data_IF_338421243583
#
_entry.id   IF_338421243583
#
_cell.length_a   1.000
_cell.length_b   1.000
_cell.length_c   1.000
_cell.angle_alpha   90.00
_cell.angle_beta   90.00
_cell.angle_gamma   90.00
#
_symmetry.space_group_name_H-M   'P 1'
#
loop_
_entity.id
_entity.type
_entity.pdbx_description
1 polymer ?
#
# COMPACT_ATOMS: atom_id res chain seq x y z
N UNK A 1 -7.11 -5.23 -6.66
CA UNK A 1 -6.50 -4.11 -6.12
C UNK A 1 -5.82 -3.98 -6.97
N UNK A 2 -4.94 -2.32 -7.90
CA UNK A 2 -4.64 -1.47 -8.77
C UNK A 2 -3.16 -1.70 -8.45
N UNK A 3 -2.64 -1.93 -9.73
CA UNK A 3 -0.92 -1.87 -9.88
C UNK A 3 -0.94 -0.63 -10.33
N UNK A 4 -0.14 -0.04 -9.67
CA UNK A 4 0.68 1.58 -9.97
C UNK A 4 1.49 1.28 -11.51
N UNK A 5 0.69 2.19 -12.34
CA UNK A 5 1.59 1.75 -13.92
C UNK A 5 2.16 3.12 -14.36
N UNK A 6 2.58 3.86 -12.92
CA UNK A 6 3.23 6.02 -13.91
C UNK A 6 3.32 5.95 -12.08
N UNK A 7 4.57 6.38 -11.81
CA UNK A 7 5.12 7.38 -10.88
C UNK A 7 3.82 8.71 -10.49
N UNK A 8 2.42 8.02 -10.02
CA UNK A 8 1.97 9.18 -9.73
C UNK A 8 1.01 8.61 -8.89
N UNK A 9 1.48 7.96 -7.31
CA UNK A 9 0.56 7.54 -6.55
C UNK A 9 -0.16 8.77 -5.66
N UNK A 10 0.87 9.64 -5.43
CA UNK A 10 0.30 10.90 -5.16
C UNK A 10 -0.82 11.54 -5.45
N UNK A 11 -1.12 11.66 -6.96
CA UNK A 11 -2.30 11.77 -7.29
C UNK A 11 -3.19 11.00 -6.89
N UNK A 12 -3.26 9.65 -6.58
CA UNK A 12 -3.75 8.61 -6.75
C UNK A 12 -4.39 8.92 -4.92
N UNK A 13 -3.65 9.16 -3.82
CA UNK A 13 -3.98 9.61 -2.47
C UNK A 13 -4.59 10.91 -2.25
N UNK A 14 -4.26 11.56 -2.87
CA UNK A 14 -5.53 12.53 -3.20
C UNK A 14 -6.74 12.25 -3.67
N UNK A 15 -7.32 11.92 -4.72
CA UNK A 15 -8.17 11.42 -5.55
C UNK A 15 -8.77 10.27 -4.58
N UNK A 16 -8.59 9.68 -3.83
CA UNK A 16 -8.95 8.94 -2.73
C UNK A 16 -9.10 8.77 -1.24
N UNK A 17 -9.64 8.77 -0.26
CA UNK A 17 -9.88 9.17 0.55
C UNK A 17 -9.18 8.39 1.98
N UNK A 18 -9.19 7.19 1.42
CA UNK A 18 -8.57 5.87 2.22
C UNK A 18 -7.94 5.02 1.08
N UNK A 19 -6.94 4.98 1.31
CA UNK A 19 -5.83 4.26 0.30
C UNK A 19 -4.79 3.26 0.89
N UNK A 20 -4.59 1.90 1.14
CA UNK A 20 -3.53 1.22 1.36
C UNK A 20 -2.77 0.65 0.24
N UNK A 21 -1.26 0.96 0.49
CA UNK A 21 -0.44 1.18 -0.40
C UNK A 21 0.18 -0.13 -0.29
N UNK A 22 0.66 -1.65 -1.05
CA UNK A 22 1.86 -2.40 -0.85
C UNK A 22 3.05 -1.50 -1.82
N UNK A 23 4.35 -1.86 -1.32
CA UNK A 23 5.54 -0.83 -1.98
C UNK A 23 6.28 -2.33 -1.94
N UNK A 24 6.45 -3.19 -3.17
CA UNK A 24 7.57 -4.29 -3.29
C UNK A 24 8.57 -3.85 -4.49
N UNK A 25 8.75 -4.94 -5.25
CA UNK A 25 9.81 -4.99 -5.87
C UNK A 25 9.89 -6.70 -7.03
N UNK A 26 10.27 -6.33 -8.21
CA UNK A 26 10.18 -7.50 -8.81
C UNK A 26 11.10 -8.84 -8.28
N UNK A 27 11.96 -8.39 -7.56
CA UNK A 27 13.03 -9.48 -7.09
C UNK A 27 12.36 -9.92 -5.64
N UNK A 28 11.45 -9.24 -5.28
CA UNK A 28 10.73 -9.51 -3.70
C UNK A 28 9.82 -10.86 -3.82
N UNK A 29 10.17 -12.00 -3.17
CA UNK A 29 9.67 -13.01 -3.56
C UNK A 29 8.23 -12.94 -1.94
N UNK A 30 8.77 -12.30 -1.08
CA UNK A 30 7.50 -11.85 -0.11
C UNK A 30 6.26 -11.01 -0.67
N UNK A 31 7.02 -9.92 -1.56
CA UNK A 31 5.99 -9.24 -2.06
C UNK A 31 5.08 -9.75 -2.63
N UNK A 32 5.38 -11.12 -3.52
CA UNK A 32 4.81 -11.97 -4.40
C UNK A 32 3.51 -12.75 -3.97
N UNK A 33 4.34 -13.10 -2.91
CA UNK A 33 3.28 -13.86 -1.76
C UNK A 33 2.16 -12.88 -1.41
N UNK A 34 2.31 -11.57 -0.79
CA UNK A 34 1.70 -11.03 -0.41
C UNK A 34 0.80 -10.44 -0.73
N UNK A 35 1.02 -10.31 -2.51
CA UNK A 35 0.41 -9.13 -3.41
C UNK A 35 -1.27 -9.90 -3.65
N UNK A 36 -1.53 -11.34 -3.80
CA UNK A 36 -3.02 -11.94 -3.84
C UNK A 36 -3.71 -12.05 -2.47
N UNK A 37 -3.09 -11.72 -1.38
CA UNK A 37 -3.53 -11.77 0.01
C UNK A 37 -4.10 -9.94 0.16
N UNK A 38 -3.58 -9.12 -0.12
CA UNK A 38 -4.42 -8.25 -0.06
C UNK A 38 -5.18 -7.68 -1.47
N UNK A 39 -4.60 -8.71 -2.52
CA UNK A 39 -6.26 -8.49 -3.50
C UNK A 39 -7.18 -8.86 -3.33
N UNK A 40 -6.99 -9.68 -2.30
CA UNK A 40 -8.01 -10.60 -1.86
C UNK A 40 -8.98 -10.10 -0.08
N UNK A 41 -8.09 -9.56 0.13
CA UNK A 41 -8.33 -8.36 1.20
C UNK A 41 -9.55 -7.95 0.89
N UNK A 42 -8.50 -6.67 -0.58
CA UNK A 42 -9.24 -5.10 -1.12
C UNK A 42 -11.22 -6.17 -1.82
N UNK A 43 -11.06 -6.81 -1.79
CA UNK A 43 -12.93 -7.36 -1.94
C UNK A 43 -13.48 -7.70 -1.13
N UNK A 44 -12.65 -7.32 0.29
CA UNK A 44 -14.15 -7.19 1.53
C UNK A 44 -14.28 -5.71 1.83
N UNK A 45 -12.85 -4.81 1.23
CA UNK A 45 -12.92 -3.34 2.03
C UNK A 45 -13.26 -2.36 1.34
N UNK A 46 -14.83 -2.12 0.94
CA UNK A 46 -14.84 -1.60 -0.62
C UNK A 46 -14.63 0.06 -0.45
N UNK A 47 -14.33 0.81 0.99
CA UNK A 47 -14.30 2.11 0.87
C UNK A 47 -12.39 2.48 1.07
N UNK A 48 -11.75 1.51 0.83
CA UNK A 48 -10.59 1.55 0.82
C UNK A 48 -9.82 0.96 -0.74
N UNK A 49 -9.01 2.22 -1.32
CA UNK A 49 -8.23 2.02 -2.74
C UNK A 49 -7.14 1.13 -2.20
N UNK A 50 -7.02 -0.09 -2.59
CA UNK A 50 -5.56 -0.83 -2.06
C UNK A 50 -4.60 -0.85 -4.11
N UNK A 51 -3.66 -0.31 -3.74
CA UNK A 51 -2.95 -0.05 -4.88
C UNK A 51 -1.30 -0.94 -4.56
N UNK A 52 -0.62 -1.37 -5.40
CA UNK A 52 0.80 -1.95 -5.53
C UNK A 52 1.43 -0.88 -6.10
N UNK A 53 2.50 -0.89 -5.75
CA UNK A 53 3.55 0.10 -6.16
C UNK A 53 5.32 -0.53 -6.01
N UNK A 54 5.64 -0.42 -6.96
CA UNK A 54 6.91 -0.89 -7.14
C UNK A 54 8.33 -0.08 -6.83
N UNK A 55 8.69 -0.16 -5.87
CA UNK A 55 9.41 0.74 -5.41
C UNK A 55 10.55 1.29 -5.74
N UNK A 56 11.24 0.47 -6.70
CA UNK A 56 12.29 0.45 -7.36
C UNK A 56 12.24 1.60 -8.86
N UNK A 57 11.28 1.24 -9.21
CA UNK A 57 10.15 1.87 -10.81
C UNK A 57 9.66 2.98 -10.01
N UNK A 58 9.13 3.29 -9.36
CA UNK A 58 8.28 4.26 -8.90
C UNK A 58 8.90 5.38 -7.77
N UNK A 59 10.26 6.06 -7.82
CA UNK A 59 10.84 6.43 -6.96
C UNK A 59 10.25 7.88 -5.92
N UNK A 60 9.13 8.45 -6.78
CA UNK A 60 8.55 9.54 -6.27
C UNK A 60 6.97 9.02 -5.19
N UNK A 61 6.83 8.01 -5.34
CA UNK A 61 5.67 7.30 -5.16
C UNK A 61 6.26 6.65 -4.15
N UNK A 62 7.61 5.84 -4.16
CA UNK A 62 8.20 5.25 -2.89
C UNK A 62 7.81 6.70 -1.51
N UNK A 63 8.67 7.77 -2.13
CA UNK A 63 9.11 8.87 -0.85
C UNK A 63 8.12 9.40 -0.58
N UNK A 64 6.64 9.09 -0.76
CA UNK A 64 5.17 9.08 0.44
C UNK A 64 5.40 8.55 1.77
N UNK A 65 6.43 7.36 1.63
CA UNK A 65 6.68 6.41 3.10
C UNK A 65 8.00 6.65 3.17
N UNK A 66 8.40 5.57 4.31
CA UNK A 66 9.70 5.37 4.78
C UNK A 66 9.64 3.71 4.10
N UNK A 67 10.44 3.81 3.19
CA UNK A 67 10.35 2.75 2.30
C UNK A 67 12.14 2.02 2.41
N UNK A 68 12.08 1.48 3.67
CA UNK A 68 13.71 1.06 3.89
C UNK A 68 13.68 -0.51 3.34
N UNK A 69 12.71 -1.35 3.62
CA UNK A 69 12.57 -2.21 3.61
C UNK A 69 11.52 -3.26 2.65
N UNK A 70 11.52 -4.63 2.10
CA UNK A 70 10.12 -4.87 1.12
C UNK A 70 9.68 -6.24 1.87
N UNK A 71 8.61 -6.16 1.97
CA UNK A 71 7.07 -5.03 1.85
C UNK A 71 6.64 -4.49 2.32
N UNK A 72 6.73 -3.25 1.81
CA UNK A 72 6.13 -1.80 2.92
C UNK A 72 4.75 -1.97 2.84
N UNK A 73 4.13 -1.26 3.77
CA UNK A 73 2.86 -1.50 3.82
C UNK A 73 2.31 0.10 4.31
N UNK A 74 1.79 0.57 3.37
CA UNK A 74 1.44 2.15 4.04
C UNK A 74 -0.10 2.68 3.84
N UNK A 75 -0.39 3.05 4.96
CA UNK A 75 -2.29 3.68 4.89
C UNK A 75 -2.30 5.24 4.95
N UNK A 76 -3.04 5.59 3.96
CA UNK A 76 -3.34 6.94 3.70
C UNK A 76 -4.51 7.33 4.12
N UNK A 77 -4.65 8.82 4.33
CA UNK A 77 -6.06 8.99 4.86
C UNK A 77 -6.03 11.06 4.34
N UNK A 78 -7.00 11.04 3.45
CA UNK A 78 -6.58 12.58 2.82
C UNK A 78 -5.41 13.10 2.19
N UNK A 79 -4.90 12.06 1.87
CA UNK A 79 -3.98 12.22 0.94
C UNK A 79 -2.09 12.26 2.16
N UNK A 80 -2.50 11.77 3.27
CA UNK A 80 -1.33 12.11 4.00
C UNK A 80 -1.49 10.69 4.79
N UNK A 81 -0.33 10.39 5.03
CA UNK A 81 0.59 8.94 5.51
C UNK A 81 0.23 8.70 7.48
N UNK A 82 -0.55 7.95 7.37
CA UNK A 82 -1.30 7.49 9.00
C UNK A 82 -0.94 6.63 9.43
N UNK A 83 -0.21 5.41 8.85
CA UNK A 83 0.67 4.19 9.39
C UNK A 83 0.98 3.68 8.46
N UNK A 84 2.48 2.94 8.56
CA UNK A 84 2.89 2.19 8.28
C UNK A 84 3.64 1.14 8.76
N UNK A 85 4.16 0.16 7.84
CA UNK A 85 4.53 -1.51 8.58
C UNK A 85 5.07 -1.84 7.62
N UNK A 86 6.29 -2.97 8.05
CA UNK A 86 6.64 -3.91 7.32
C UNK A 86 7.09 -5.08 7.66
N UNK A 87 7.20 -6.28 6.66
CA UNK A 87 7.52 -7.14 7.45
C UNK A 87 6.23 -8.30 6.19
N UNK A 88 6.40 -9.66 7.26
CA UNK A 88 5.61 -11.08 5.80
C UNK A 88 4.38 -11.33 6.52
N UNK A 89 4.33 -10.79 7.53
CA UNK A 89 2.71 -10.85 7.97
C UNK A 89 1.30 -10.31 7.56
N UNK A 90 0.38 -10.71 7.36
CA UNK A 90 -1.08 -9.97 6.79
C UNK A 90 -1.87 -9.55 8.11
N UNK A 91 -1.27 -9.83 9.64
CA UNK A 91 -1.94 -8.92 10.71
C UNK A 91 -1.23 -7.53 10.63
N UNK A 92 -0.15 -7.34 10.14
CA UNK A 92 0.64 -6.07 9.94
C UNK A 92 -0.31 -5.03 8.90
N UNK A 93 -0.94 -6.05 7.89
CA UNK A 93 -1.94 -5.02 6.97
C UNK A 93 -3.33 -4.38 7.77
N UNK A 94 -3.68 -6.08 8.19
CA UNK A 94 -5.05 -5.41 9.14
C UNK A 94 -5.08 -4.37 9.78
N UNK A 95 -4.28 -4.33 10.51
CA UNK A 95 -3.95 -3.37 11.74
C UNK A 95 -3.60 -1.92 11.50
N UNK A 96 -3.31 -1.40 9.93
CA UNK A 96 -3.30 -0.64 9.10
C UNK A 96 -4.67 -0.15 8.58
N UNK A 97 -5.26 -1.41 7.94
CA UNK A 97 -6.84 -1.22 7.27
C UNK A 97 -7.32 -0.75 8.42
N UNK A 98 -7.43 -1.33 9.61
CA UNK A 98 -8.25 -1.08 10.71
C UNK A 98 -8.19 0.59 11.46
N UNK A 99 -6.73 0.91 11.21
CA UNK A 99 -6.36 2.24 11.72
C UNK A 99 -7.04 3.26 10.58
N UNK A 100 -6.95 3.11 9.23
CA UNK A 100 -7.96 4.47 8.17
C UNK A 100 -9.08 4.00 8.07
N UNK A 101 -9.35 2.93 8.32
CA UNK A 101 -10.83 2.47 8.49
C UNK A 101 -11.62 3.54 9.57
N UNK A 102 -11.16 3.58 10.53
CA UNK A 102 -11.68 4.59 11.81
C UNK A 102 -11.63 5.36 11.59
N UNK A 103 -10.71 6.36 10.82
CA UNK A 103 -10.68 7.80 10.13
C UNK A 103 -12.11 8.48 9.59
#
# INVERSE_FOLDING_TARGET
>A
MKELESDNLQDIVKENKKVLVQYGASWCGICKIMKPKLSKMSEDVEDIQFVYADAEKFPQSRELAEVNNLPTFAGFVDGKLVKQAMGSKIDLVQEIVDEIASH
#
